data_IF_836610855298
#
_entry.id   IF_836610855298
#
_cell.length_a   1.000
_cell.length_b   1.000
_cell.length_c   1.000
_cell.angle_alpha   90.00
_cell.angle_beta   90.00
_cell.angle_gamma   90.00
#
_symmetry.space_group_name_H-M   'P 1'
#
loop_
_entity.id
_entity.type
_entity.pdbx_description
1 polymer ?
#
# COMPACT_ATOMS: atom_id res chain seq x y z
N UNK A 1 20.91 11.06 28.69
CA UNK A 1 19.30 10.68 27.99
C UNK A 1 19.49 11.82 26.96
N UNK A 2 19.28 10.46 25.45
CA UNK A 2 19.82 11.06 24.79
C UNK A 2 18.14 12.00 23.64
N UNK A 3 18.39 12.88 23.13
CA UNK A 3 17.63 13.96 22.35
C UNK A 3 17.02 12.76 20.97
N UNK A 4 16.57 11.38 21.23
CA UNK A 4 15.83 11.07 19.79
C UNK A 4 14.41 10.06 20.77
N UNK A 5 13.70 10.45 21.22
CA UNK A 5 12.75 9.91 21.99
C UNK A 5 11.00 10.68 22.07
N UNK A 6 11.46 11.87 21.12
CA UNK A 6 9.68 12.91 20.87
C UNK A 6 9.16 11.72 19.85
N UNK A 7 9.53 11.30 18.93
CA UNK A 7 8.67 11.08 17.72
C UNK A 7 8.91 9.46 18.10
N UNK A 8 7.69 8.37 18.18
CA UNK A 8 7.47 7.26 18.11
C UNK A 8 7.21 6.91 16.13
N UNK A 9 8.09 6.29 15.29
CA UNK A 9 7.40 5.66 14.18
C UNK A 9 6.26 4.63 14.34
N UNK A 10 4.98 5.07 13.92
CA UNK A 10 4.07 3.87 14.27
C UNK A 10 4.24 2.60 13.67
N UNK A 11 4.74 3.20 12.05
CA UNK A 11 4.39 2.46 11.06
C UNK A 11 5.75 0.83 11.07
N UNK A 12 6.72 1.67 12.03
CA UNK A 12 7.91 0.40 12.89
C UNK A 12 7.80 -0.14 13.71
N UNK A 13 6.56 -0.52 14.46
CA UNK A 13 5.81 -0.92 15.39
C UNK A 13 4.97 -2.23 14.95
N UNK A 14 5.18 -3.00 16.15
CA UNK A 14 4.25 -4.36 16.01
C UNK A 14 3.09 -4.09 16.57
N UNK A 15 2.03 -4.53 16.50
CA UNK A 15 0.38 -4.55 17.00
C UNK A 15 0.93 -4.65 18.68
N UNK A 16 1.51 -5.42 19.47
CA UNK A 16 1.49 -5.13 20.84
C UNK A 16 2.25 -4.37 21.43
N UNK A 17 3.16 -3.85 20.85
CA UNK A 17 4.09 -2.12 21.06
C UNK A 17 2.58 -1.25 20.83
N UNK A 18 1.66 -0.92 19.82
CA UNK A 18 0.75 -0.33 19.43
C UNK A 18 -0.59 -0.79 20.56
N UNK A 19 -0.19 -1.83 21.41
CA UNK A 19 -1.26 -2.29 22.08
C UNK A 19 -1.03 -1.30 23.65
N UNK A 20 0.32 -1.18 23.68
CA UNK A 20 1.07 -0.81 25.04
C UNK A 20 1.28 1.39 24.72
N UNK A 21 0.68 1.79 23.76
CA UNK A 21 1.06 3.10 23.32
C UNK A 21 -0.40 3.91 24.45
N UNK A 22 0.33 4.72 24.87
CA UNK A 22 -0.99 5.71 25.59
C UNK A 22 -2.14 6.31 24.59
N UNK A 23 -3.46 5.92 25.06
CA UNK A 23 -4.38 6.41 24.34
C UNK A 23 -4.45 8.13 23.66
N UNK A 24 -3.94 8.79 24.85
CA UNK A 24 -3.82 10.48 24.71
C UNK A 24 -2.75 10.90 23.64
N UNK A 25 -1.85 9.71 23.37
CA UNK A 25 -0.40 9.96 22.57
C UNK A 25 -1.25 11.11 21.50
N UNK A 26 -0.83 12.21 20.97
CA UNK A 26 -0.85 12.33 19.75
C UNK A 26 -0.75 11.88 18.42
N UNK A 27 -1.50 11.01 17.73
CA UNK A 27 -1.06 10.45 16.27
C UNK A 27 -1.19 11.33 15.29
N UNK A 28 -0.12 11.68 14.65
CA UNK A 28 0.42 12.94 13.31
C UNK A 28 0.38 11.84 12.11
N UNK A 29 -0.64 12.44 11.59
CA UNK A 29 -0.70 11.71 10.08
C UNK A 29 0.10 13.18 9.00
N UNK A 30 1.12 12.54 8.56
CA UNK A 30 1.84 13.92 7.35
C UNK A 30 0.94 13.48 6.19
N UNK A 31 0.91 14.71 5.11
CA UNK A 31 0.28 14.97 3.97
C UNK A 31 1.62 15.29 2.87
N UNK A 32 1.78 14.03 2.59
CA UNK A 32 3.25 14.89 1.21
C UNK A 32 4.43 13.67 1.74
N UNK A 33 5.33 13.44 0.66
CA UNK A 33 6.79 13.26 1.21
C UNK A 33 7.58 14.29 1.04
N UNK A 34 8.26 13.74 2.33
CA UNK A 34 8.96 15.14 3.07
C UNK A 34 9.30 15.22 4.16
N UNK A 35 10.09 16.02 4.53
CA UNK A 35 10.20 15.96 6.15
C UNK A 35 9.53 17.10 6.84
N UNK A 36 8.81 17.36 7.72
CA UNK A 36 8.10 18.49 8.44
C UNK A 36 8.70 18.58 9.55
N UNK A 37 9.13 20.13 10.00
CA UNK A 37 9.28 20.37 11.66
C UNK A 37 8.38 19.21 12.46
N UNK A 38 8.87 18.73 13.11
CA UNK A 38 8.09 17.46 14.01
C UNK A 38 8.52 18.25 15.28
N UNK A 39 9.37 19.43 16.01
CA UNK A 39 9.67 19.47 17.20
C UNK A 39 8.29 20.86 16.81
N UNK A 40 8.48 21.79 16.08
CA UNK A 40 7.51 23.01 16.00
C UNK A 40 6.12 22.19 16.34
N UNK A 41 5.75 20.92 15.38
CA UNK A 41 4.46 20.75 15.52
C UNK A 41 4.17 20.38 16.95
N UNK A 42 5.29 19.82 17.95
CA UNK A 42 4.94 19.00 18.92
C UNK A 42 4.78 20.30 20.24
N UNK A 43 5.72 21.11 20.19
CA UNK A 43 5.19 22.59 20.97
C UNK A 43 3.84 23.29 20.54
N UNK A 44 3.14 23.38 19.16
CA UNK A 44 2.30 24.08 19.16
C UNK A 44 1.19 23.02 19.36
N UNK A 45 1.55 21.76 19.47
CA UNK A 45 0.46 20.68 20.12
C UNK A 45 0.60 20.95 21.54
N UNK A 46 1.24 21.15 22.22
CA UNK A 46 1.83 21.42 24.03
C UNK A 46 1.78 19.92 24.16
N UNK A 47 2.38 18.89 23.41
CA UNK A 47 3.09 17.27 23.77
C UNK A 47 4.11 17.32 23.86
N UNK A 48 4.90 16.60 24.45
CA UNK A 48 6.10 15.67 24.87
C UNK A 48 6.76 15.08 23.44
N UNK A 49 5.54 14.33 23.45
CA UNK A 49 6.00 12.89 22.86
C UNK A 49 4.78 12.71 21.76
N UNK A 50 5.17 12.43 20.68
CA UNK A 50 3.85 11.58 19.46
C UNK A 50 4.18 10.22 18.42
N UNK A 51 3.15 9.74 18.39
CA UNK A 51 3.11 8.66 16.92
C UNK A 51 2.97 9.69 15.99
N UNK A 52 4.00 8.78 14.54
CA UNK A 52 4.25 9.37 13.87
C UNK A 52 3.60 8.49 12.80
N UNK A 53 2.36 8.63 11.56
CA UNK A 53 1.91 7.73 11.22
C UNK A 53 2.98 7.80 9.74
N UNK A 54 2.63 6.43 8.60
CA UNK A 54 3.03 6.92 7.56
C UNK A 54 1.99 8.30 6.47
N UNK A 55 2.99 8.17 5.76
CA UNK A 55 2.39 9.74 5.07
C UNK A 55 1.65 9.59 3.63
N UNK A 56 0.62 10.02 3.90
CA UNK A 56 -0.53 9.92 2.55
C UNK A 56 0.66 10.63 1.42
N UNK A 57 0.92 9.94 0.63
CA UNK A 57 1.98 10.39 -0.43
C UNK A 57 1.49 11.62 -1.62
N UNK A 58 0.08 11.06 -1.61
CA UNK A 58 -0.67 12.33 -2.95
C UNK A 58 -2.39 11.84 -2.51
N UNK A 59 -2.86 12.80 -4.00
CA UNK A 59 -4.34 12.38 -3.74
C UNK A 59 -4.60 14.12 -3.30
N UNK A 60 -3.92 14.87 -3.39
CA UNK A 60 -4.50 16.17 -2.99
C UNK A 60 -3.33 17.53 -3.66
N UNK A 61 -3.92 18.80 -3.45
CA UNK A 61 -3.04 19.94 -4.30
C UNK A 61 -1.52 20.30 -3.64
N UNK A 62 -1.11 20.35 -4.10
CA UNK A 62 0.49 20.69 -3.55
C UNK A 62 1.10 22.27 -4.20
N UNK A 63 1.72 23.01 -3.48
CA UNK A 63 2.15 24.10 -3.83
C UNK A 63 3.64 24.39 -3.75
N UNK A 64 4.57 23.37 -3.90
CA UNK A 64 5.90 22.85 -3.46
C UNK A 64 6.39 22.42 -5.39
N UNK A 65 5.35 22.55 -6.33
CA UNK A 65 5.64 22.04 -7.63
C UNK A 65 5.85 21.08 -7.77
N UNK A 66 5.58 20.19 -6.82
CA UNK A 66 5.81 17.91 -6.72
C UNK A 66 4.59 17.68 -8.13
N UNK A 67 5.36 16.51 -8.35
CA UNK A 67 4.55 16.37 -9.92
C UNK A 67 3.24 15.36 -9.47
N UNK A 68 3.55 14.89 -8.15
CA UNK A 68 2.56 14.30 -7.69
C UNK A 68 1.26 15.07 -7.06
N UNK A 69 1.06 16.66 -7.18
CA UNK A 69 0.13 16.90 -7.09
C UNK A 69 -0.80 17.34 -8.13
N UNK A 70 -0.53 17.19 -9.55
CA UNK A 70 -1.12 16.77 -10.72
C UNK A 70 -2.41 15.37 -10.13
N UNK A 71 -2.00 14.36 -9.37
CA UNK A 71 -2.81 13.18 -8.92
C UNK A 71 -3.98 14.01 -7.96
N UNK A 72 -4.39 15.20 -7.52
CA UNK A 72 -5.06 15.55 -6.72
C UNK A 72 -6.42 15.15 -6.91
N UNK A 73 -7.03 14.23 -5.70
CA UNK A 73 -8.70 14.23 -6.26
C UNK A 73 -9.84 15.29 -5.73
N UNK A 74 -10.88 14.96 -6.05
CA UNK A 74 -11.64 15.98 -5.06
C UNK A 74 -11.74 16.43 -3.58
N UNK A 75 -11.68 17.52 -3.02
CA UNK A 75 -11.91 17.88 -1.63
C UNK A 75 -12.61 16.74 -0.74
N UNK A 76 -13.72 16.55 -1.45
CA UNK A 76 -14.82 15.91 -0.60
C UNK A 76 -14.01 14.43 -0.90
N UNK A 77 -13.21 13.69 -1.86
CA UNK A 77 -13.20 12.22 -1.71
C UNK A 77 -11.30 12.63 -0.86
N UNK A 78 -10.65 13.22 -0.59
CA UNK A 78 -9.88 13.27 0.32
C UNK A 78 -10.32 13.58 1.68
N UNK A 79 -11.46 14.35 1.62
CA UNK A 79 -11.42 14.45 3.25
C UNK A 79 -12.25 13.02 3.53
N UNK A 80 -13.21 12.29 2.55
CA UNK A 80 -13.51 10.64 2.85
C UNK A 80 -12.20 9.92 3.01
N UNK A 81 -11.28 10.21 2.44
CA UNK A 81 -9.86 8.97 3.19
C UNK A 81 -9.26 9.74 4.27
N UNK A 82 -9.06 10.78 4.59
CA UNK A 82 -8.64 11.03 5.82
C UNK A 82 -9.27 11.05 6.97
N UNK A 83 -10.44 10.99 6.41
CA UNK A 83 -11.40 10.51 7.66
C UNK A 83 -11.90 9.80 8.21
N UNK A 84 -11.20 8.10 6.74
CA UNK A 84 -11.48 6.92 7.08
C UNK A 84 -10.17 6.80 8.14
N UNK A 85 -9.08 7.42 7.76
CA UNK A 85 -7.51 7.29 8.56
C UNK A 85 -7.92 7.78 10.36
N UNK A 86 -8.37 8.68 10.36
CA UNK A 86 -8.62 9.09 11.53
C UNK A 86 -10.12 8.28 12.54
N UNK A 87 -10.67 7.85 11.46
CA UNK A 87 -12.06 6.86 12.18
C UNK A 87 -11.91 5.78 12.99
N UNK A 88 -10.00 5.12 12.18
CA UNK A 88 -9.90 4.13 12.79
C UNK A 88 -9.30 4.14 13.76
N UNK A 89 -8.39 5.04 13.91
CA UNK A 89 -7.36 5.86 15.28
C UNK A 89 -8.41 5.66 16.25
N UNK A 90 -9.23 6.51 15.97
CA UNK A 90 -10.25 6.37 17.16
C UNK A 90 -11.08 5.77 17.05
N UNK A 91 -11.12 4.31 16.81
CA UNK A 91 -11.89 3.61 17.33
C UNK A 91 -10.77 2.35 17.79
N UNK A 92 -9.83 2.58 17.58
CA UNK A 92 -8.53 2.14 18.52
C UNK A 92 -8.38 2.74 19.65
N UNK A 93 -9.13 3.64 20.06
CA UNK A 93 -9.19 4.75 21.50
C UNK A 93 -8.00 5.53 20.99
N UNK A 94 -7.42 6.20 20.01
CA UNK A 94 -6.39 7.23 19.93
C UNK A 94 -7.08 8.77 19.58
N UNK A 95 -7.03 9.75 21.08
CA UNK A 95 -8.30 10.68 20.58
C UNK A 95 -7.99 11.64 19.96
N UNK A 96 -6.29 11.81 19.70
CA UNK A 96 -5.90 13.23 19.68
C UNK A 96 -5.44 12.62 17.79
N UNK A 97 -5.65 12.77 17.07
CA UNK A 97 -5.44 12.93 15.57
C UNK A 97 -5.25 13.86 15.01
N UNK A 98 -3.72 14.10 14.03
CA UNK A 98 -3.62 15.30 13.79
C UNK A 98 -3.04 15.31 12.19
N UNK A 99 -3.85 15.87 11.36
CA UNK A 99 -2.97 15.51 9.62
C UNK A 99 -2.29 17.21 9.84
N UNK A 100 -0.90 16.95 9.38
CA UNK A 100 0.08 17.80 8.92
C UNK A 100 -0.16 18.31 7.91
N UNK A 101 0.25 19.43 6.98
CA UNK A 101 -0.21 19.83 6.09
C UNK A 101 1.10 20.80 5.81
N UNK A 102 1.88 21.09 4.88
CA UNK A 102 2.95 21.67 4.57
C UNK A 102 2.11 22.45 3.31
N UNK A 103 1.10 22.27 2.71
CA UNK A 103 0.85 22.66 1.30
C UNK A 103 -0.39 23.61 1.19
N UNK A 104 -0.53 24.51 2.20
CA UNK A 104 -1.71 25.56 2.22
C UNK A 104 -3.33 25.28 2.54
N UNK A 105 -4.37 25.79 2.00
CA UNK A 105 -5.47 25.38 2.09
C UNK A 105 -5.73 24.27 1.39
N UNK A 106 -6.29 22.79 1.66
CA UNK A 106 -6.57 22.02 0.76
C UNK A 106 -7.88 22.22 1.02
N UNK A 107 -9.09 23.20 0.87
CA UNK A 107 -10.27 23.25 1.43
C UNK A 107 -11.05 22.44 2.26
N UNK A 108 -10.60 21.41 3.28
CA UNK A 108 -10.66 20.77 3.82
C UNK A 108 -11.46 21.41 5.40
N UNK A 109 -12.78 21.92 5.12
CA UNK A 109 -12.84 22.56 6.05
C UNK A 109 -14.32 21.54 6.82
N UNK A 110 -13.94 20.84 7.41
CA UNK A 110 -15.68 20.17 8.14
C UNK A 110 -15.29 19.94 10.30
N UNK A 111 -15.71 19.76 10.61
CA UNK A 111 -16.11 18.94 12.07
C UNK A 111 -14.85 17.30 11.88
N UNK A 112 -14.46 17.30 13.02
CA UNK A 112 -13.79 16.36 13.33
C UNK A 112 -12.52 15.73 12.55
N UNK A 113 -11.61 17.04 11.69
CA UNK A 113 -10.15 16.96 11.14
C UNK A 113 -9.87 17.74 11.59
N UNK A 114 -8.63 17.42 12.44
CA UNK A 114 -7.34 18.53 12.96
C UNK A 114 -6.20 18.89 11.39
N UNK A 115 -6.46 19.76 11.16
CA UNK A 115 -5.06 19.98 10.52
C UNK A 115 -4.47 21.22 11.06
N UNK A 116 -2.96 20.75 11.13
CA UNK A 116 -2.04 21.88 11.83
C UNK A 116 -0.85 21.77 10.37
N UNK A 117 -0.98 23.05 9.63
CA UNK A 117 0.15 23.28 9.29
C UNK A 117 1.55 23.70 9.59
N UNK A 118 1.92 23.07 9.35
CA UNK A 118 3.75 22.77 9.89
C UNK A 118 4.51 22.89 8.70
N UNK A 119 5.87 23.66 9.09
CA UNK A 119 7.12 23.66 7.86
C UNK A 119 7.02 22.62 7.17
N UNK A 120 7.12 22.41 6.21
CA UNK A 120 7.38 21.26 5.35
C UNK A 120 9.06 21.21 4.55
N UNK A 121 9.87 20.42 4.21
CA UNK A 121 10.34 20.48 3.18
C UNK A 121 10.46 19.32 2.71
N UNK A 122 9.69 19.46 0.94
CA UNK A 122 9.28 18.44 -0.11
C UNK A 122 10.76 17.45 0.20
N UNK A 123 10.55 16.43 -0.39
CA UNK A 123 10.93 15.33 -0.79
C UNK A 123 11.09 15.70 -2.65
N UNK A 124 12.28 16.06 -3.25
CA UNK A 124 12.35 16.16 -4.52
C UNK A 124 11.83 14.91 -5.61
N UNK A 125 10.96 15.10 -6.70
CA UNK A 125 10.64 14.30 -7.50
C UNK A 125 10.83 14.67 -9.07
N UNK A 126 10.94 14.01 -9.28
CA UNK A 126 10.65 14.28 -10.87
C UNK A 126 9.77 14.09 -11.94
N UNK A 127 9.74 15.50 -12.72
CA UNK A 127 8.33 15.62 -13.45
C UNK A 127 7.84 14.20 -13.88
N UNK A 128 6.65 14.27 -14.36
CA UNK A 128 6.16 13.11 -15.75
C UNK A 128 7.07 13.68 -17.07
N UNK A 129 7.08 12.60 -17.08
CA UNK A 129 7.92 12.13 -18.90
C UNK A 129 7.32 12.59 -20.27
N UNK A 130 7.66 12.77 -20.94
CA UNK A 130 6.56 13.51 -22.55
C UNK A 130 6.09 12.23 -22.98
N UNK A 131 6.88 10.84 -22.47
CA UNK A 131 6.76 9.50 -23.40
C UNK A 131 5.90 9.06 -22.15
N UNK A 132 4.95 9.42 -21.52
CA UNK A 132 4.54 8.60 -20.52
C UNK A 132 3.47 7.59 -20.98
N UNK A 133 2.74 7.70 -22.12
CA UNK A 133 1.87 6.89 -23.38
C UNK A 133 2.49 5.78 -23.37
N UNK A 134 3.92 5.51 -23.27
CA UNK A 134 4.74 4.36 -23.37
C UNK A 134 5.33 3.69 -22.56
N UNK A 135 5.03 4.38 -21.63
CA UNK A 135 5.28 2.92 -20.21
C UNK A 135 4.18 2.65 -19.72
N UNK A 136 4.48 1.62 -18.49
CA UNK A 136 3.45 1.18 -17.82
C UNK A 136 3.77 1.73 -15.99
N UNK A 137 2.54 2.84 -16.12
CA UNK A 137 2.16 3.10 -14.30
C UNK A 137 2.31 2.10 -13.47
N UNK A 138 3.08 1.73 -12.58
CA UNK A 138 2.90 0.88 -11.09
C UNK A 138 2.15 1.73 -9.71
N UNK A 139 0.92 1.67 -9.62
CA UNK A 139 0.47 2.27 -8.25
C UNK A 139 0.76 1.07 -7.49
N UNK A 140 1.66 1.74 -6.53
CA UNK A 140 1.85 0.43 -4.93
C UNK A 140 1.08 0.66 -4.39
N UNK A 141 0.44 -0.38 -3.90
CA UNK A 141 -0.66 -0.49 -2.82
C UNK A 141 0.12 -1.49 -1.54
N UNK A 142 0.37 -0.51 -0.52
CA UNK A 142 0.51 -1.59 0.91
C UNK A 142 -0.60 -1.31 1.62
N UNK A 143 -0.25 -1.45 2.75
CA UNK A 143 -0.77 -1.11 4.11
C UNK A 143 0.06 -1.20 5.18
N UNK A 144 -1.10 -0.80 6.56
CA UNK A 144 -0.09 -0.27 7.90
C UNK A 144 -1.47 -1.21 8.76
N UNK A 145 -0.85 -2.68 8.78
CA UNK A 145 -1.40 -4.04 9.26
C UNK A 145 -0.40 -4.80 10.36
N UNK A 146 -1.06 -4.95 11.44
CA UNK A 146 -0.40 -6.23 12.28
C UNK A 146 0.38 -7.19 11.33
N UNK A 147 1.31 -7.58 11.90
CA UNK A 147 2.24 -8.74 10.89
C UNK A 147 2.31 -10.22 11.80
N UNK A 148 1.29 -10.34 12.70
CA UNK A 148 2.06 -11.30 14.16
C UNK A 148 2.68 -10.28 14.98
N UNK A 149 3.78 -11.18 15.87
CA UNK A 149 4.36 -10.13 17.11
C UNK A 149 5.70 -9.97 16.68
N UNK A 150 6.61 -9.74 15.34
CA UNK A 150 7.51 -9.63 14.86
C UNK A 150 7.54 -8.86 14.07
N UNK A 151 7.04 -8.64 12.99
CA UNK A 151 6.94 -7.77 11.97
C UNK A 151 6.65 -6.29 12.04
N UNK A 152 7.03 -4.95 11.84
CA UNK A 152 6.35 -4.31 11.65
C UNK A 152 5.01 -4.11 11.00
N UNK A 153 4.32 -3.05 11.77
CA UNK A 153 3.01 -2.80 10.49
C UNK A 153 3.48 -2.56 9.44
N UNK A 154 4.19 -1.71 8.71
CA UNK A 154 4.47 -1.49 7.57
C UNK A 154 4.93 -2.45 6.32
N UNK A 155 4.74 -3.75 7.09
CA UNK A 155 5.30 -4.94 6.67
C UNK A 155 5.03 -4.89 5.00
N UNK A 156 3.55 -4.69 4.45
CA UNK A 156 3.19 -4.65 3.55
C UNK A 156 3.86 -3.90 2.11
N UNK A 157 3.83 -2.19 3.06
CA UNK A 157 4.57 -0.65 2.15
C UNK A 157 5.90 -1.39 1.73
N UNK A 158 6.62 -1.66 2.95
CA UNK A 158 7.95 -1.67 2.85
C UNK A 158 8.12 -2.97 1.58
N UNK A 159 7.47 -3.74 1.40
CA UNK A 159 7.25 -4.99 0.55
C UNK A 159 7.19 -4.15 -1.61
N UNK A 160 6.20 -3.58 -1.10
CA UNK A 160 5.79 -3.06 -2.46
C UNK A 160 6.94 -1.91 -2.95
N UNK A 161 7.46 -1.06 -1.79
CA UNK A 161 8.26 -0.07 -2.13
C UNK A 161 9.69 -0.58 -2.70
N UNK A 162 10.13 -1.38 -1.92
CA UNK A 162 11.25 -1.92 -2.48
C UNK A 162 11.40 -2.66 -4.04
N UNK A 163 9.97 -3.57 -4.21
CA UNK A 163 9.92 -3.58 -5.62
C UNK A 163 9.52 -2.76 -6.65
N UNK A 164 8.99 -1.61 -6.23
CA UNK A 164 8.85 -0.04 -6.87
C UNK A 164 10.37 0.34 -7.23
N UNK A 165 11.15 0.46 -6.02
CA UNK A 165 12.38 0.91 -6.46
C UNK A 165 13.52 0.17 -7.38
N UNK A 166 13.48 -1.01 -6.94
CA UNK A 166 13.92 -2.11 -8.28
C UNK A 166 13.33 -2.16 -9.21
N UNK A 167 12.20 -2.26 -9.47
CA UNK A 167 11.70 -1.74 -10.91
C UNK A 167 12.22 -0.57 -11.92
N UNK A 168 12.24 0.41 -11.22
CA UNK A 168 12.46 2.10 -11.13
C UNK A 168 14.20 2.06 -11.40
N UNK A 169 14.69 1.04 -10.87
CA UNK A 169 16.16 1.08 -10.88
C UNK A 169 16.75 0.39 -12.46
N UNK A 170 15.94 -1.08 -12.72
CA UNK A 170 16.24 -1.98 -13.55
C UNK A 170 15.23 -1.49 -15.06
N UNK A 171 14.43 -0.29 -14.74
CA UNK A 171 13.85 -0.22 -16.44
C UNK A 171 13.07 0.88 -15.73
N UNK A 172 14.32 2.56 -15.91
CA UNK A 172 13.72 3.68 -15.72
C UNK A 172 13.07 4.14 -17.14
N UNK A 173 13.00 3.87 -18.14
CA UNK A 173 12.40 4.08 -19.10
C UNK A 173 11.44 3.27 -20.07
N UNK A 174 11.07 2.23 -19.00
CA UNK A 174 9.90 1.57 -19.58
C UNK A 174 8.84 1.49 -18.49
N UNK A 175 9.09 1.88 -17.25
CA UNK A 175 8.16 1.66 -15.66
C UNK A 175 7.88 3.08 -15.01
N UNK A 176 6.93 3.66 -14.26
CA UNK A 176 7.42 4.58 -13.80
C UNK A 176 6.29 4.28 -12.51
N UNK A 177 7.18 4.10 -11.29
CA UNK A 177 6.21 3.43 -10.25
C UNK A 177 5.83 4.94 -9.20
N UNK A 178 4.59 5.01 -8.58
CA UNK A 178 4.18 5.72 -7.90
C UNK A 178 4.83 5.53 -6.00
N UNK A 179 4.73 6.34 -5.40
CA UNK A 179 5.47 6.32 -4.00
C UNK A 179 4.12 5.32 -3.28
N UNK A 180 4.61 4.17 -2.59
CA UNK A 180 3.81 2.97 -2.08
C UNK A 180 2.69 3.87 -1.29
N UNK A 181 1.49 3.57 -1.49
CA UNK A 181 -0.06 3.91 -0.45
C UNK A 181 0.18 2.62 0.60
N UNK A 182 0.49 3.65 2.01
CA UNK A 182 0.11 2.89 2.94
C UNK A 182 -1.42 2.81 3.81
N UNK A 183 -2.09 3.02 2.93
CA UNK A 183 -3.80 2.84 3.92
C UNK A 183 -4.54 2.41 2.69
N UNK A 184 -4.92 0.62 2.93
CA UNK A 184 -5.69 -0.46 2.69
C UNK A 184 -7.15 -0.36 3.04
N UNK A 185 -6.94 -1.66 3.00
CA UNK A 185 -8.76 -2.24 3.45
C UNK A 185 -8.55 -3.82 4.17
N UNK A 186 -8.45 -3.11 5.21
CA UNK A 186 -8.11 -4.73 6.09
C UNK A 186 -9.44 -4.46 7.74
N UNK A 187 -10.34 -6.33 7.26
CA UNK A 187 -11.45 -5.96 7.98
C UNK A 187 -11.73 -6.50 9.85
N UNK A 188 -9.76 -7.51 10.00
CA UNK A 188 -9.53 -7.42 10.91
C UNK A 188 -9.28 -6.60 11.99
N UNK A 189 -9.27 -5.53 12.75
CA UNK A 189 -9.33 -4.46 12.58
C UNK A 189 -9.10 -4.48 14.44
N UNK A 190 -10.39 -5.23 15.08
CA UNK A 190 -10.88 -4.79 16.14
C UNK A 190 -9.80 -6.43 17.49
N UNK A 191 -9.66 -6.82 16.46
CA UNK A 191 -8.78 -8.29 17.54
C UNK A 191 -7.43 -7.66 17.55
N UNK A 192 -6.36 -7.02 16.32
CA UNK A 192 -5.34 -6.59 16.64
C UNK A 192 -5.33 -5.01 16.31
N UNK A 193 -4.69 -4.21 17.33
CA UNK A 193 -4.54 -2.76 17.69
C UNK A 193 -3.53 -2.57 16.36
N UNK A 194 -2.89 -1.39 15.58
CA UNK A 194 -2.12 -1.42 14.35
C UNK A 194 -3.07 -1.30 13.35
N UNK A 195 -3.41 -2.19 13.28
CA UNK A 195 -4.21 -2.31 11.69
C UNK A 195 -5.17 -1.35 11.44
N UNK A 196 -5.07 -0.37 10.37
CA UNK A 196 -5.71 1.03 9.87
C UNK A 196 -6.85 0.64 8.62
N UNK A 197 -8.13 0.48 8.81
CA UNK A 197 -8.90 0.59 7.79
C UNK A 197 -9.61 1.61 7.20
N UNK A 198 -9.03 2.03 5.50
CA UNK A 198 -9.71 3.13 5.25
C UNK A 198 -11.27 3.04 4.63
N UNK A 199 -11.83 1.68 4.53
CA UNK A 199 -13.22 1.38 4.21
C UNK A 199 -12.85 1.18 2.83
N UNK A 200 -13.77 -0.05 2.52
CA UNK A 200 -13.62 -0.21 1.25
C UNK A 200 -13.91 0.36 -0.25
N UNK A 201 -15.18 1.45 0.15
CA UNK A 201 -15.79 2.15 -0.86
C UNK A 201 -15.17 3.45 -1.41
N UNK A 202 -14.28 3.81 0.24
CA UNK A 202 -13.55 4.83 -0.09
C UNK A 202 -12.14 4.57 -0.72
N UNK A 203 -11.61 3.61 -0.86
CA UNK A 203 -10.49 3.29 -1.07
C UNK A 203 -10.77 2.87 -2.79
N UNK A 204 -11.88 2.52 -3.30
CA UNK A 204 -12.22 2.23 -4.77
C UNK A 204 -12.24 3.64 -5.21
N UNK A 205 -13.22 4.17 -4.75
CA UNK A 205 -13.41 5.93 -5.12
C UNK A 205 -12.42 6.53 -5.21
N UNK A 206 -11.13 6.09 -4.30
CA UNK A 206 -10.38 7.31 -4.83
C UNK A 206 -9.18 6.52 -5.65
N UNK A 207 -8.82 5.73 -5.49
CA UNK A 207 -8.30 4.76 -6.46
C UNK A 207 -8.39 4.75 -7.81
N UNK A 208 -10.30 4.86 -8.14
CA UNK A 208 -10.72 5.05 -8.92
C UNK A 208 -10.66 6.88 -10.02
N UNK A 209 -10.23 7.42 -8.86
CA UNK A 209 -9.84 8.77 -9.15
C UNK A 209 -8.52 8.97 -9.42
N UNK A 210 -7.30 8.00 -8.94
CA UNK A 210 -6.09 8.44 -9.20
C UNK A 210 -5.83 8.23 -10.84
N UNK A 211 -6.86 6.81 -11.08
CA UNK A 211 -6.52 6.27 -12.40
C UNK A 211 -7.13 7.23 -13.46
N UNK A 212 -8.38 7.99 -13.05
CA UNK A 212 -8.84 8.86 -14.01
C UNK A 212 -7.70 10.24 -14.24
N UNK A 213 -6.71 10.37 -13.16
CA UNK A 213 -5.68 11.19 -12.88
C UNK A 213 -4.91 10.83 -13.84
N UNK A 214 -4.35 9.74 -13.51
CA UNK A 214 -3.01 9.32 -14.36
C UNK A 214 -3.29 9.28 -16.31
N UNK A 215 -4.74 8.65 -16.58
CA UNK A 215 -5.33 9.31 -18.06
C UNK A 215 -5.17 10.31 -18.31
N UNK A 216 -5.43 11.03 -17.56
CA UNK A 216 -5.65 12.19 -18.13
C UNK A 216 -4.27 13.19 -18.33
N UNK A 217 -3.20 12.62 -17.81
CA UNK A 217 -1.50 12.58 -17.69
C UNK A 217 -1.11 12.52 -19.06
N UNK A 218 -1.98 11.22 -19.83
CA UNK A 218 -1.32 10.48 -20.76
C UNK A 218 -0.92 8.99 -20.58
N UNK A 219 -1.37 8.91 -19.24
CA UNK A 219 -0.91 7.00 -18.83
C UNK A 219 -1.26 6.20 -19.75
N UNK A 220 -1.09 4.97 -20.81
CA UNK A 220 -1.93 4.32 -21.73
C UNK A 220 -1.58 2.98 -21.07
N UNK A 221 -1.02 2.61 -19.97
CA UNK A 221 -0.89 1.18 -19.36
C UNK A 221 -0.61 1.40 -18.17
N UNK A 222 -1.85 0.85 -16.88
CA UNK A 222 -1.72 1.34 -15.86
C UNK A 222 -2.00 -0.16 -14.81
N UNK A 223 -0.71 -0.12 -13.67
CA UNK A 223 -1.05 -1.48 -12.97
C UNK A 223 -0.81 -1.54 -11.45
N UNK A 224 -1.72 -1.74 -10.76
CA UNK A 224 -1.68 -1.86 -9.80
C UNK A 224 -0.69 -3.08 -9.19
N UNK A 225 0.33 -2.56 -8.41
CA UNK A 225 1.37 -3.75 -7.48
C UNK A 225 0.63 -3.86 -5.87
N UNK A 226 0.27 -4.61 -5.49
CA UNK A 226 -0.93 -5.10 -4.54
C UNK A 226 0.22 -5.65 -3.76
N UNK A 227 0.71 -5.51 -2.36
CA UNK A 227 0.92 -5.55 -1.28
C UNK A 227 0.17 -6.28 -0.09
N UNK A 228 -0.87 -6.73 0.00
CA UNK A 228 -1.82 -6.43 1.00
C UNK A 228 -3.25 -7.42 0.07
N UNK A 229 -3.32 -8.81 0.87
CA UNK A 229 -4.22 -9.83 0.51
C UNK A 229 -5.88 -9.03 0.86
N UNK A 230 -6.08 -8.09 1.70
CA UNK A 230 -7.66 -7.38 2.19
C UNK A 230 -7.82 -6.43 0.72
N UNK A 231 -6.53 -5.90 0.14
CA UNK A 231 -6.65 -4.89 -0.98
C UNK A 231 -7.52 -5.36 -2.15
N UNK A 232 -7.36 -6.48 -2.75
CA UNK A 232 -7.24 -7.31 -3.60
C UNK A 232 -8.67 -7.24 -4.28
N UNK A 233 -9.75 -8.17 -3.69
CA UNK A 233 -11.53 -8.29 -4.10
C UNK A 233 -11.58 -6.07 -4.86
N UNK A 234 -10.91 -5.01 -4.03
CA UNK A 234 -11.54 -4.20 -4.50
C UNK A 234 -10.65 -3.50 -5.45
N UNK A 235 -9.21 -3.38 -5.32
CA UNK A 235 -8.93 -3.56 -6.33
C UNK A 235 -9.42 -4.07 -8.24
N UNK A 236 -9.58 -5.37 -8.04
CA UNK A 236 -10.70 -6.00 -8.83
C UNK A 236 -11.57 -5.58 -9.61
N UNK A 237 -12.60 -4.42 -8.33
CA UNK A 237 -13.41 -3.36 -8.73
C UNK A 237 -12.89 -2.57 -9.50
N UNK A 238 -12.27 -1.69 -8.78
CA UNK A 238 -10.98 -0.83 -9.29
C UNK A 238 -10.78 -0.65 -10.81
N UNK A 239 -10.24 -1.75 -11.35
CA UNK A 239 -9.56 -2.30 -12.54
C UNK A 239 -11.33 -2.40 -13.28
N UNK A 240 -12.06 -2.91 -13.33
CA UNK A 240 -13.01 -3.31 -14.06
C UNK A 240 -13.96 -2.06 -14.56
N UNK A 241 -14.11 -0.88 -13.34
CA UNK A 241 -14.78 0.03 -13.46
C UNK A 241 -13.95 1.28 -14.18
N UNK A 242 -12.82 1.33 -13.59
CA UNK A 242 -11.73 2.32 -14.03
C UNK A 242 -11.62 2.00 -16.25
N UNK A 243 -11.50 0.87 -16.35
CA UNK A 243 -11.72 -0.09 -17.77
C UNK A 243 -12.81 0.28 -18.49
N UNK A 244 -13.95 0.43 -18.21
CA UNK A 244 -15.36 0.69 -18.92
C UNK A 244 -14.94 2.32 -18.79
N UNK A 245 -14.32 3.18 -17.76
CA UNK A 245 -14.29 4.62 -17.93
C UNK A 245 -13.35 4.99 -19.05
N UNK A 246 -12.33 4.33 -19.29
CA UNK A 246 -11.22 4.45 -20.28
C UNK A 246 -11.03 2.86 -21.30
N UNK A 247 -11.71 3.45 -21.74
CA UNK A 247 -11.86 2.29 -22.73
C UNK A 247 -10.28 1.74 -23.90
N UNK A 248 -10.21 2.94 -23.99
CA UNK A 248 -8.76 3.16 -24.81
C UNK A 248 -7.02 3.14 -24.21
N UNK A 249 -7.98 2.73 -22.33
CA UNK A 249 -6.43 2.39 -21.87
C UNK A 249 -6.33 1.10 -21.57
N UNK A 250 -5.10 0.40 -20.96
CA UNK A 250 -5.19 -0.98 -20.42
C UNK A 250 -4.69 -1.01 -19.04
N UNK A 251 -6.09 -1.18 -18.25
CA UNK A 251 -5.51 -1.20 -16.99
C UNK A 251 -6.16 -2.34 -15.97
N UNK A 252 -5.13 -2.64 -15.28
CA UNK A 252 -4.90 -4.44 -14.88
C UNK A 252 -4.59 -4.12 -13.05
N UNK A 253 -4.55 -5.03 -12.48
CA UNK A 253 -4.32 -5.36 -11.37
C UNK A 253 -3.37 -7.11 -11.34
N UNK A 254 -2.60 -7.10 -10.25
CA UNK A 254 -2.28 -8.49 -9.82
C UNK A 254 -2.52 -9.02 -8.54
N UNK A 255 -2.39 -10.30 -8.15
CA UNK A 255 -3.16 -10.57 -7.21
C UNK A 255 -2.30 -10.05 -5.86
N UNK A 256 -1.06 -10.29 -5.36
CA UNK A 256 0.16 -9.97 -4.88
C UNK A 256 1.40 -9.75 -5.30
N UNK A 257 2.29 -8.95 -4.33
CA UNK A 257 3.47 -8.81 -5.13
C UNK A 257 4.60 -10.04 -5.48
N UNK A 258 4.34 -10.94 -4.88
CA UNK A 258 5.12 -11.98 -5.67
C UNK A 258 4.32 -13.00 -6.05
N UNK A 259 4.57 -13.97 -7.20
CA UNK A 259 4.00 -14.58 -8.07
C UNK A 259 4.65 -16.14 -8.79
N UNK A 260 3.89 -16.64 -9.32
CA UNK A 260 4.82 -17.83 -10.15
C UNK A 260 5.28 -18.93 -9.48
N UNK A 261 6.30 -19.50 -9.99
CA UNK A 261 7.56 -20.58 -9.72
C UNK A 261 8.00 -19.78 -8.79
N UNK A 262 8.55 -18.94 -8.56
CA UNK A 262 9.69 -18.23 -7.31
C UNK A 262 9.19 -18.08 -6.03
N UNK A 263 7.90 -18.34 -5.94
CA UNK A 263 7.15 -18.42 -4.59
C UNK A 263 7.71 -19.93 -4.21
N UNK A 264 7.80 -20.63 -4.83
CA UNK A 264 7.62 -22.65 -4.48
C UNK A 264 9.06 -22.76 -4.55
N UNK A 265 10.13 -22.04 -4.79
CA UNK A 265 11.53 -22.52 -5.32
C UNK A 265 12.12 -22.39 -4.09
N UNK A 266 11.78 -21.09 -3.15
CA UNK A 266 12.80 -21.29 -2.00
C UNK A 266 12.26 -21.02 -0.42
N UNK A 267 10.87 -21.57 -0.82
CA UNK A 267 9.94 -22.04 0.35
C UNK A 267 10.32 -23.45 0.87
N UNK A 268 10.37 -22.78 2.55
CA UNK A 268 10.88 -24.12 3.26
C UNK A 268 9.57 -24.89 4.07
N UNK A 269 8.41 -23.95 4.79
CA UNK A 269 7.09 -24.23 5.15
C UNK A 269 6.68 -24.76 4.12
N UNK A 270 5.39 -25.32 4.82
CA UNK A 270 4.03 -26.73 4.64
C UNK A 270 3.41 -25.43 3.92
N UNK A 271 2.51 -26.15 3.27
CA UNK A 271 0.83 -25.56 2.80
C UNK A 271 0.76 -24.43 4.53
N UNK A 272 0.68 -23.40 4.00
CA UNK A 272 -0.08 -22.53 5.18
C UNK A 272 0.98 -21.53 5.67
N UNK A 273 2.14 -21.94 5.74
CA UNK A 273 3.07 -21.05 6.14
C UNK A 273 3.66 -19.80 5.69
N UNK A 274 2.86 -19.63 4.33
CA UNK A 274 3.23 -18.29 3.69
C UNK A 274 1.77 -16.94 4.03
N UNK A 275 0.59 -17.54 5.04
CA UNK A 275 -0.27 -16.67 5.13
C UNK A 275 -0.30 -15.27 5.04
N UNK A 276 0.41 -14.98 5.98
CA UNK A 276 0.27 -13.77 6.68
C UNK A 276 1.31 -13.58 7.68
N UNK A 277 1.84 -12.50 7.93
CA UNK A 277 3.42 -12.60 8.81
C UNK A 277 4.29 -13.59 8.92
N UNK A 278 4.06 -14.54 7.45
CA UNK A 278 4.79 -16.00 7.27
C UNK A 278 5.95 -15.37 6.64
N UNK A 279 6.43 -16.96 6.37
CA UNK A 279 7.58 -17.54 5.82
C UNK A 279 8.14 -16.54 4.68
N UNK A 280 7.31 -16.05 3.41
CA UNK A 280 7.43 -14.94 3.01
C UNK A 280 7.97 -13.15 3.44
N UNK A 281 6.84 -12.89 4.39
CA UNK A 281 6.99 -11.89 4.01
C UNK A 281 8.12 -11.20 5.79
N UNK A 282 8.42 -12.25 6.44
CA UNK A 282 9.16 -12.29 7.33
C UNK A 282 11.17 -12.30 6.63
N UNK A 283 10.92 -12.95 5.48
CA UNK A 283 12.17 -12.95 4.57
C UNK A 283 12.32 -11.59 3.98
N UNK A 284 11.51 -10.99 3.00
CA UNK A 284 11.48 -9.95 2.88
C UNK A 284 11.59 -8.75 3.71
N UNK A 285 11.23 -8.42 5.06
CA UNK A 285 11.76 -7.48 6.16
C UNK A 285 13.09 -7.82 6.44
N UNK A 286 13.55 -9.08 6.69
CA UNK A 286 14.70 -9.29 7.30
C UNK A 286 15.87 -8.86 6.44
N UNK A 287 15.27 -8.85 5.29
CA UNK A 287 16.33 -8.49 3.78
C UNK A 287 16.30 -6.36 3.62
N UNK A 288 15.14 -6.36 3.67
CA UNK A 288 14.53 -4.86 3.33
C UNK A 288 14.99 -3.57 4.53
N UNK A 289 14.46 -4.36 6.05
CA UNK A 289 14.30 -3.27 7.17
C UNK A 289 14.68 -4.66 7.84
N UNK A 290 16.25 -5.21 8.51
CA UNK A 290 16.23 -6.01 9.69
C UNK A 290 16.50 -5.57 10.68
N UNK A 291 16.69 -4.66 11.02
CA UNK A 291 16.60 -3.42 12.04
C UNK A 291 14.85 -3.68 12.79
N UNK A 292 13.98 -3.65 11.62
CA UNK A 292 12.81 -3.66 12.61
C UNK A 292 11.94 -5.15 13.01
N UNK A 293 12.67 -5.98 12.61
CA UNK A 293 12.27 -7.49 12.51
C UNK A 293 12.70 -7.77 13.93
N UNK A 294 11.53 -8.38 15.01
CA UNK A 294 11.80 -9.36 16.50
C UNK A 294 12.20 -10.56 15.79
N UNK A 295 12.90 -11.25 15.60
CA UNK A 295 12.93 -12.80 15.22
C UNK A 295 12.87 -13.42 16.51
N UNK A 296 13.17 -13.01 17.70
CA UNK A 296 13.30 -13.66 18.99
C UNK A 296 11.46 -13.52 19.01
N UNK A 297 10.72 -13.02 18.77
CA UNK A 297 9.17 -13.40 18.76
C UNK A 297 8.61 -14.12 17.74
N UNK A 298 9.40 -14.19 16.37
CA UNK A 298 8.82 -15.38 15.60
C UNK A 298 7.99 -16.70 15.80
N UNK A 299 6.84 -16.76 15.28
CA UNK A 299 6.42 -17.62 16.03
C UNK A 299 5.67 -18.64 14.79
N UNK A 300 4.88 -19.63 14.88
CA UNK A 300 3.98 -20.40 13.65
C UNK A 300 2.95 -20.58 14.18
N UNK A 301 1.86 -20.32 13.54
CA UNK A 301 0.09 -20.56 13.55
C UNK A 301 -0.03 -20.74 11.95
N UNK A 302 0.16 -22.21 11.91
CA UNK A 302 -0.12 -22.74 10.51
C UNK A 302 -1.58 -23.53 10.75
N UNK A 303 -1.96 -24.23 11.74
CA UNK A 303 -2.95 -24.69 12.24
C UNK A 303 -4.74 -24.32 12.06
N UNK A 304 -4.98 -23.18 11.55
CA UNK A 304 -6.13 -22.40 11.26
C UNK A 304 -7.09 -23.35 10.40
N UNK A 305 -8.31 -22.50 10.97
CA UNK A 305 -9.43 -24.02 10.43
C UNK A 305 -9.00 -23.70 9.11
N UNK A 306 -9.04 -24.76 7.98
CA UNK A 306 -8.73 -24.94 6.69
C UNK A 306 -9.46 -26.52 5.68
N UNK A 307 -9.94 -26.15 4.66
CA UNK A 307 -9.95 -27.54 3.91
C UNK A 307 -9.56 -27.23 2.91
N UNK A 308 -9.59 -27.96 1.69
CA UNK A 308 -8.96 -27.95 0.22
C UNK A 308 -9.66 -26.98 -0.52
N UNK A 309 -10.58 -26.80 -0.06
CA UNK A 309 -11.64 -25.82 -0.94
C UNK A 309 -11.66 -24.44 -0.33
N UNK A 310 -10.82 -24.25 1.21
CA UNK A 310 -11.14 -22.93 2.05
C UNK A 310 -9.64 -23.24 2.64
N UNK A 311 -8.13 -22.16 2.29
CA UNK A 311 -7.51 -21.94 3.11
C UNK A 311 -6.71 -20.78 2.79
N UNK A 312 -6.01 -20.33 3.67
CA UNK A 312 -4.58 -19.11 3.45
C UNK A 312 -3.41 -20.03 3.65
N UNK A 313 -2.72 -19.52 2.00
CA UNK A 313 -1.06 -19.84 2.32
C UNK A 313 -1.13 -19.14 0.96
N UNK A 314 -0.19 -17.69 1.19
CA UNK A 314 0.14 -16.78 0.34
C UNK A 314 -1.02 -16.01 -0.14
N UNK A 315 -1.61 -16.20 -0.62
CA UNK A 315 -3.10 -16.56 -1.46
C UNK A 315 -4.05 -17.00 -0.71
N UNK A 316 -5.75 -16.23 -0.67
CA UNK A 316 -6.59 -17.43 -0.52
C UNK A 316 -6.89 -18.25 -1.37
N UNK A 317 -6.80 -19.84 -1.50
CA UNK A 317 -7.04 -20.59 -2.07
C UNK A 317 -8.35 -21.66 -2.03
N UNK A 318 -8.29 -22.34 -2.77
CA UNK A 318 -9.89 -23.30 -3.12
C UNK A 318 -10.77 -22.76 -3.79
N UNK A 319 -12.32 -23.07 -3.39
CA UNK A 319 -13.48 -22.84 -3.98
C UNK A 319 -14.46 -21.69 -3.63
N UNK A 320 -13.88 -21.82 -2.24
CA UNK A 320 -15.16 -20.65 -1.12
C UNK A 320 -13.85 -19.28 -0.82
N UNK A 321 -14.89 -18.43 -1.04
CA UNK A 321 -14.56 -17.38 -0.16
C UNK A 321 -15.10 -16.90 1.43
N UNK A 322 -14.18 -17.05 2.32
CA UNK A 322 -14.44 -16.52 3.44
C UNK A 322 -14.28 -15.94 4.61
N UNK A 323 -14.53 -15.24 4.81
CA UNK A 323 -13.99 -14.19 5.81
C UNK A 323 -14.23 -14.19 7.88
N UNK A 324 -13.54 -15.43 8.46
CA UNK A 324 -14.17 -15.85 9.89
C UNK A 324 -13.35 -14.61 10.59
N UNK A 325 -13.84 -14.15 11.36
CA UNK A 325 -12.83 -13.44 12.75
C UNK A 325 -11.36 -13.93 12.87
N UNK A 326 -10.65 -13.05 13.31
CA UNK A 326 -9.35 -14.00 12.86
C UNK A 326 -8.79 -14.21 14.46
N UNK A 327 -9.57 -14.19 15.27
CA UNK A 327 -9.54 -14.76 16.59
C UNK A 327 -9.83 -16.43 17.17
N UNK A 328 -10.82 -16.63 15.52
CA UNK A 328 -10.94 -17.94 15.55
C UNK A 328 -10.09 -18.96 15.17
N UNK A 329 -8.98 -18.01 14.54
CA UNK A 329 -7.79 -19.29 14.50
C UNK A 329 -6.53 -19.06 14.53
N UNK A 330 -6.13 -17.62 15.28
CA UNK A 330 -5.01 -17.12 15.66
C UNK A 330 -4.68 -15.85 16.99
N UNK A 331 -3.65 -16.42 17.83
CA UNK A 331 -3.50 -15.54 18.71
C UNK A 331 -2.78 -14.97 18.32
N UNK A 332 -1.76 -14.43 17.42
CA UNK A 332 -0.52 -13.27 17.72
C UNK A 332 -1.07 -12.82 16.30
N UNK A 333 -2.18 -12.77 15.94
CA UNK A 333 -2.67 -12.07 14.26
C UNK A 333 -2.08 -13.13 12.69
N UNK A 334 -1.13 -14.10 13.01
CA UNK A 334 -0.25 -15.02 11.85
C UNK A 334 -1.46 -15.55 11.12
N UNK A 335 -0.99 -16.00 9.88
CA UNK A 335 -1.83 -17.06 9.46
C UNK A 335 -0.15 -17.72 8.25
N UNK A 336 0.85 -18.58 9.29
CA UNK A 336 2.13 -18.56 8.97
C UNK A 336 3.11 -18.86 9.65
N UNK A 337 4.28 -19.34 9.24
CA UNK A 337 5.26 -19.44 9.93
C UNK A 337 6.73 -18.65 9.78
N UNK A 338 6.69 -17.27 10.58
CA UNK A 338 7.67 -16.42 10.05
C UNK A 338 8.76 -17.06 10.55
N UNK A 339 8.85 -17.84 12.00
CA UNK A 339 10.42 -18.77 11.80
C UNK A 339 11.60 -19.42 11.37
N UNK A 340 10.54 -19.29 9.72
CA UNK A 340 11.59 -19.79 8.26
C UNK A 340 12.31 -18.62 7.47
N UNK A 341 11.91 -17.42 7.76
CA UNK A 341 12.03 -16.51 7.39
C UNK A 341 13.88 -16.25 6.95
N UNK A 342 14.18 -15.70 5.93
CA UNK A 342 15.39 -15.52 6.04
C UNK A 342 16.09 -14.61 4.90
N UNK A 343 17.07 -13.89 5.35
CA UNK A 343 17.31 -12.15 4.52
C UNK A 343 17.56 -12.42 3.12
N UNK A 344 18.57 -13.95 3.34
CA UNK A 344 18.75 -14.35 1.63
C UNK A 344 17.03 -15.02 1.19
N UNK A 345 16.41 -16.13 1.51
CA UNK A 345 14.88 -15.95 0.68
C UNK A 345 15.06 -14.61 0.61
N UNK A 346 14.48 -13.13 1.29
CA UNK A 346 13.89 -12.01 0.78
C UNK A 346 14.71 -11.63 0.07
N UNK A 347 16.33 -11.37 -0.43
CA UNK A 347 16.78 -10.75 -0.99
C UNK A 347 16.38 -11.71 -2.52
N UNK A 348 16.60 -13.38 -2.44
CA UNK A 348 15.99 -13.93 -3.61
C UNK A 348 14.56 -13.36 -4.12
N UNK A 349 13.65 -13.65 -3.10
CA UNK A 349 12.03 -13.34 -3.63
C UNK A 349 12.05 -11.96 -4.24
N UNK A 350 12.56 -10.98 -3.62
CA UNK A 350 12.83 -9.38 -4.23
C UNK A 350 12.98 -9.39 -5.85
N UNK A 351 14.76 -10.24 -5.74
CA UNK A 351 14.61 -10.03 -7.24
C UNK A 351 13.98 -10.91 -8.05
N UNK A 352 13.47 -12.01 -7.81
CA UNK A 352 12.55 -12.59 -8.56
C UNK A 352 11.29 -11.84 -8.83
N UNK A 353 10.68 -10.77 -8.04
CA UNK A 353 9.26 -10.53 -7.94
C UNK A 353 9.78 -8.82 -8.91
N UNK A 354 10.69 -8.20 -8.68
CA UNK A 354 11.18 -7.43 -9.67
C UNK A 354 10.96 -8.18 -11.43
N UNK A 355 11.62 -9.14 -11.55
CA UNK A 355 11.86 -9.57 -13.03
C UNK A 355 10.42 -9.76 -13.44
N UNK A 356 9.24 -10.65 -12.31
CA UNK A 356 8.20 -10.78 -12.77
C UNK A 356 7.18 -9.86 -13.05
N UNK A 357 7.50 -8.46 -12.29
CA UNK A 357 6.60 -7.62 -12.61
C UNK A 357 6.86 -6.48 -14.03
N UNK A 358 8.69 -6.36 -14.23
CA UNK A 358 9.20 -6.28 -15.51
C UNK A 358 8.26 -7.22 -16.87
N UNK A 359 8.32 -8.21 -16.70
CA UNK A 359 7.59 -9.42 -17.53
C UNK A 359 6.45 -8.51 -17.95
N UNK A 360 5.07 -8.36 -16.81
CA UNK A 360 3.88 -8.07 -16.57
C UNK A 360 3.79 -6.85 -17.42
N UNK A 361 4.82 -5.75 -16.88
CA UNK A 361 4.89 -4.23 -17.46
C UNK A 361 5.06 -4.36 -19.42
N UNK A 362 5.87 -5.07 -19.80
CA UNK A 362 6.15 -5.59 -21.19
C UNK A 362 4.68 -6.21 -21.81
N UNK A 363 4.40 -7.08 -21.16
CA UNK A 363 2.76 -8.10 -21.49
C UNK A 363 1.94 -7.16 -21.21
N UNK A 364 1.65 -6.05 -20.91
CA UNK A 364 0.46 -5.44 -21.07
C UNK A 364 0.53 -4.60 -21.50
N UNK A 365 1.62 -3.71 -21.74
CA UNK A 365 1.73 -2.75 -22.64
C UNK A 365 1.84 -3.83 -24.27
N UNK A 366 2.23 -5.26 -24.27
CA UNK A 366 1.54 -5.74 -25.81
C UNK A 366 0.33 -5.78 -25.80
N UNK A 367 -0.30 -6.25 -25.05
CA UNK A 367 -1.78 -6.72 -25.05
C UNK A 367 -2.42 -5.35 -25.20
N UNK A 368 -2.20 -3.93 -24.98
CA UNK A 368 -2.58 -3.09 -24.90
C UNK A 368 -2.25 -2.34 -26.66
N UNK A 369 -1.33 -2.47 -27.18
CA UNK A 369 -1.03 -2.58 -28.66
C UNK A 369 -1.53 -3.62 -29.40
N UNK A 370 -2.02 -4.36 -29.37
CA UNK A 370 -2.64 -5.39 -29.85
C UNK A 370 -4.64 -5.08 -29.84
N UNK A 371 -4.62 -4.79 -29.08
CA UNK A 371 -5.93 -4.21 -28.95
C UNK A 371 -6.45 -2.39 -29.65
N UNK A 372 -5.25 -2.11 -29.65
CA UNK A 372 -5.49 -1.00 -30.17
C UNK A 372 -5.31 -1.38 -32.07
N UNK A 373 -4.49 -2.13 -32.69
CA UNK A 373 -4.24 -3.06 -33.73
C UNK A 373 -5.69 -3.28 -34.31
N UNK A 374 -6.28 -4.30 -32.95
CA UNK A 374 -7.49 -4.20 -33.49
C UNK A 374 -8.92 -3.62 -33.36
N UNK A 375 -8.72 -2.53 -32.82
CA UNK A 375 -9.56 -1.59 -33.16
C UNK A 375 -9.43 -0.81 -34.36
N UNK A 376 -8.44 -0.71 -34.46
CA UNK A 376 -7.91 0.40 -36.25
C UNK A 376 -8.48 -0.55 -37.57
N UNK A 377 -8.28 -1.81 -37.64
CA UNK A 377 -8.71 -3.12 -37.95
C UNK A 377 -10.12 -2.59 -38.44
N UNK A 378 -11.02 -2.70 -37.14
CA UNK A 378 -12.64 -2.96 -36.72
C UNK A 378 -12.92 -1.34 -37.87
N UNK A 379 -12.48 -0.41 -37.72
CA UNK A 379 -13.18 0.78 -38.24
C UNK A 379 -12.52 1.00 -39.90
N UNK A 380 -11.31 0.53 -39.67
CA UNK A 380 -10.89 0.28 -41.87
C UNK A 380 -12.16 -0.56 -42.24
N UNK A 381 -12.30 -1.69 -41.63
CA UNK A 381 -13.56 -2.75 -42.38
C UNK A 381 -15.08 -2.49 -42.27
N UNK A 382 -15.00 -1.87 -41.13
CA UNK A 382 -16.74 -0.83 -41.10
C UNK A 382 -16.73 0.02 -41.72
N UNK A 383 -15.75 0.92 -42.08
CA UNK A 383 -16.27 1.59 -43.14
C UNK A 383 -15.80 1.60 -44.77
N UNK A 384 -15.26 0.05 -45.03
CA UNK A 384 -15.53 -0.73 -46.17
C UNK A 384 -16.74 -1.26 -46.69
N UNK A 385 -17.46 -1.64 -45.13
CA UNK A 385 -18.99 -2.12 -44.91
C UNK A 385 -20.63 -1.39 -45.54
N UNK A 386 -19.95 0.15 -45.58
CA UNK A 386 -21.00 1.10 -45.40
C UNK A 386 -21.22 1.90 -47.35
#
# INVERSE_FOLDING_TARGET
>A
MHDHDRIIRYDDLTWPEVADLPRELAMLVPLGLGRYDLDSALDRLGVQQAALLPSVPYGFRRVDGDPLGALAVSPGLLRRVLTGIGKELHAQGFRRVVFLSGHGDLGLKTAGLTLLNTPFEPQPAAPWPADLARRTVFISTGHTEQHGYHLPLSTDTLIVQAIAEGLAERSPDEVICLPAWPYGVSTHTREFPGTLNLGGRVFEDFFLAIVDRLAALGAETICFSNGHGGNHSFLVNVVKLAGERHPTRFIATEWLHTTGPALARWRTSHRGGMGHGGELETSYILHIRPDLVRMDLATTETGFISTDNYFMDWVEGGKLIANPPWSDDTVSGLYGDGTLGTAEKGRLWLAAAVEEKLGLARELREQHALRQSARAWRVEVGDVVR
#
